data_IF_970370963541
#
_entry.id   IF_970370963541
#
_cell.length_a   1.000
_cell.length_b   1.000
_cell.length_c   1.000
_cell.angle_alpha   90.00
_cell.angle_beta   90.00
_cell.angle_gamma   90.00
#
_symmetry.space_group_name_H-M   'P 1'
#
loop_
_entity.id
_entity.type
_entity.pdbx_description
1 polymer ?
#
# COMPACT_ATOMS: atom_id res chain seq x y z
N UNK A 1 7.25 -15.44 -6.10
CA UNK A 1 5.65 -15.52 -5.76
C UNK A 1 5.04 -16.14 -7.22
N UNK A 2 4.14 -17.00 -7.60
CA UNK A 2 3.47 -17.71 -8.68
C UNK A 2 2.18 -16.85 -8.47
N UNK A 3 1.10 -17.17 -9.53
CA UNK A 3 -0.04 -16.71 -9.58
C UNK A 3 -0.62 -16.98 -8.74
N UNK A 4 -0.54 -18.38 -8.53
CA UNK A 4 -1.34 -19.23 -7.43
C UNK A 4 -1.15 -18.29 -6.26
N UNK A 5 0.25 -18.54 -5.15
CA UNK A 5 0.62 -18.10 -4.05
C UNK A 5 0.10 -16.44 -4.14
N UNK A 6 0.42 -15.64 -5.11
CA UNK A 6 -0.38 -13.82 -5.03
C UNK A 6 -2.09 -14.54 -4.34
N UNK A 7 -2.97 -15.37 -5.49
CA UNK A 7 -4.20 -15.26 -5.21
C UNK A 7 -4.35 -15.90 -3.81
N UNK A 8 -3.66 -16.70 -3.26
CA UNK A 8 -3.64 -17.50 -2.12
C UNK A 8 -3.70 -16.07 -0.84
N UNK A 9 -2.60 -15.68 -1.00
CA UNK A 9 -2.49 -14.07 -0.36
C UNK A 9 -4.08 -13.48 -0.54
N UNK A 10 -4.25 -12.87 -1.40
CA UNK A 10 -5.12 -12.09 -1.91
C UNK A 10 -6.73 -12.65 -0.99
N UNK A 11 -6.73 -13.93 -1.26
CA UNK A 11 -7.79 -14.26 -0.49
C UNK A 11 -7.64 -14.22 0.96
N UNK A 12 -6.54 -14.64 1.54
CA UNK A 12 -6.49 -14.45 2.74
C UNK A 12 -6.48 -12.87 3.50
N UNK A 13 -5.79 -12.15 2.56
CA UNK A 13 -6.40 -10.85 3.01
C UNK A 13 -7.42 -10.07 3.07
N UNK A 14 -8.53 -10.74 2.34
CA UNK A 14 -9.89 -10.43 2.01
C UNK A 14 -10.55 -10.95 3.65
N UNK A 15 -9.85 -12.17 4.02
CA UNK A 15 -10.41 -12.48 5.23
C UNK A 15 -10.26 -12.65 6.57
N UNK A 16 -9.13 -11.99 6.11
CA UNK A 16 -8.11 -11.60 7.87
C UNK A 16 -9.25 -10.46 8.57
N UNK A 17 -9.22 -11.05 9.93
CA UNK A 17 -10.43 -9.85 11.40
C UNK A 17 -9.10 -9.68 12.12
N UNK A 18 -9.36 -8.52 12.62
CA UNK A 18 -8.43 -8.16 13.75
C UNK A 18 -8.31 -8.57 14.75
N UNK A 19 -9.72 -9.81 15.19
CA UNK A 19 -9.74 -10.63 16.64
C UNK A 19 -9.87 -11.90 16.35
N UNK A 20 -9.47 -12.51 15.39
CA UNK A 20 -8.75 -13.95 14.89
C UNK A 20 -7.52 -13.53 14.53
N UNK A 21 -6.91 -14.07 15.71
CA UNK A 21 -5.64 -14.60 15.59
C UNK A 21 -5.12 -15.54 14.43
N UNK A 22 -5.88 -16.67 14.18
CA UNK A 22 -5.62 -17.67 12.65
C UNK A 22 -5.47 -16.75 11.63
N UNK A 23 -6.34 -15.45 11.38
CA UNK A 23 -6.61 -15.47 10.21
C UNK A 23 -5.10 -14.13 10.32
N UNK A 24 -4.74 -13.62 11.27
CA UNK A 24 -3.40 -12.54 11.24
C UNK A 24 -2.44 -13.87 11.07
N UNK A 25 -2.64 -14.84 11.07
CA UNK A 25 -1.85 -15.68 11.05
C UNK A 25 -1.57 -16.61 9.63
N UNK A 26 -2.41 -16.74 9.48
CA UNK A 26 -2.66 -17.14 8.03
C UNK A 26 -2.25 -16.03 6.79
N UNK A 27 -2.48 -15.13 7.02
CA UNK A 27 -2.06 -13.66 6.37
C UNK A 27 -0.37 -13.45 6.24
N UNK A 28 -0.09 -13.81 7.72
CA UNK A 28 1.59 -13.91 7.45
C UNK A 28 2.19 -14.64 6.88
N UNK A 29 1.40 -16.09 6.89
CA UNK A 29 1.96 -17.35 6.46
C UNK A 29 2.19 -17.33 4.89
N UNK A 30 1.28 -16.53 4.22
CA UNK A 30 0.56 -16.24 2.71
C UNK A 30 1.62 -15.36 2.13
N UNK A 31 1.74 -13.67 3.30
CA UNK A 31 2.88 -13.39 2.56
C UNK A 31 4.21 -13.41 3.12
N UNK A 32 4.84 -14.66 2.78
CA UNK A 32 6.18 -15.13 3.07
C UNK A 32 6.96 -14.66 1.67
N UNK A 33 7.79 -13.50 1.59
CA UNK A 33 8.48 -12.86 1.03
C UNK A 33 9.78 -13.92 0.55
N UNK A 34 10.18 -13.41 -0.98
CA UNK A 34 11.59 -14.10 -1.03
C UNK A 34 12.71 -13.80 -0.45
N UNK A 35 13.95 -14.70 -0.14
CA UNK A 35 14.73 -13.83 0.59
C UNK A 35 15.92 -12.50 -0.40
N UNK A 36 15.51 -12.26 -1.39
CA UNK A 36 15.90 -11.26 -1.69
C UNK A 36 14.83 -10.94 -2.57
N UNK A 37 15.15 -8.94 -2.91
CA UNK A 37 14.41 -8.47 -3.07
C UNK A 37 14.74 -6.94 -3.65
N UNK A 38 14.63 -6.44 -4.72
CA UNK A 38 15.32 -5.57 -5.75
C UNK A 38 14.47 -4.22 -5.89
N UNK A 39 15.33 -3.47 -5.98
CA UNK A 39 14.87 -1.66 -6.45
C UNK A 39 15.79 -1.58 -7.75
N UNK A 40 15.03 -1.12 -8.76
CA UNK A 40 15.64 -0.11 -9.77
C UNK A 40 15.57 1.26 -9.53
N UNK A 41 16.39 1.97 -10.02
CA UNK A 41 16.64 3.10 -9.75
C UNK A 41 17.26 4.29 -10.78
N UNK A 42 16.90 5.32 -11.23
CA UNK A 42 17.56 6.03 -12.13
C UNK A 42 18.96 6.64 -11.46
N UNK A 43 20.05 7.06 -12.06
CA UNK A 43 20.66 7.92 -11.33
C UNK A 43 20.19 9.32 -11.40
N UNK A 44 20.36 9.94 -10.05
CA UNK A 44 20.09 11.20 -9.84
C UNK A 44 20.90 11.25 -8.34
N UNK A 45 20.57 12.47 -8.24
CA UNK A 45 20.96 13.44 -6.27
C UNK A 45 20.56 12.47 -5.18
N UNK A 46 19.21 12.70 -5.19
CA UNK A 46 18.44 11.82 -4.54
C UNK A 46 18.42 10.47 -4.50
N UNK A 47 18.78 9.90 -5.51
CA UNK A 47 19.17 8.40 -5.52
C UNK A 47 20.03 7.71 -5.40
N UNK A 48 21.34 8.47 -5.65
CA UNK A 48 22.77 8.48 -5.14
C UNK A 48 22.56 8.53 -3.37
N UNK A 49 22.43 9.80 -3.17
CA UNK A 49 22.02 9.89 -1.37
C UNK A 49 21.31 9.31 -0.66
N UNK A 50 20.18 8.53 -1.03
CA UNK A 50 19.42 7.66 -0.39
C UNK A 50 20.11 6.16 -0.58
N UNK A 51 20.90 6.11 -0.95
CA UNK A 51 22.16 4.84 -1.02
C UNK A 51 23.31 4.85 -0.21
N UNK A 52 24.00 6.27 -0.64
CA UNK A 52 24.65 6.30 0.70
C UNK A 52 24.37 6.28 1.79
N UNK A 53 23.07 6.60 2.16
CA UNK A 53 22.69 6.75 4.07
C UNK A 53 22.01 5.52 4.08
N UNK A 54 21.29 4.56 3.21
CA UNK A 54 21.10 3.11 3.38
C UNK A 54 19.70 3.28 3.91
N UNK A 55 18.95 4.79 2.93
CA UNK A 55 17.45 5.01 3.00
C UNK A 55 16.26 4.76 2.23
N UNK A 56 15.63 4.30 2.71
CA UNK A 56 14.43 4.08 1.73
C UNK A 56 13.24 4.82 1.60
N UNK A 57 13.13 6.06 0.95
CA UNK A 57 11.84 7.08 1.57
C UNK A 57 10.47 6.02 1.02
N UNK A 58 8.97 6.42 1.78
CA UNK A 58 8.05 6.03 1.53
C UNK A 58 7.60 7.12 0.58
N UNK A 59 6.98 6.61 -0.53
CA UNK A 59 5.66 7.40 -0.90
C UNK A 59 4.50 7.39 -1.38
N UNK A 60 3.83 8.24 -1.31
CA UNK A 60 2.77 8.10 -1.69
C UNK A 60 1.69 7.81 -2.55
N UNK A 61 0.71 7.30 -2.93
CA UNK A 61 0.16 6.69 -3.78
C UNK A 61 -0.05 7.93 -4.82
N UNK A 62 -0.39 9.35 -4.89
CA UNK A 62 -0.76 10.50 -5.66
C UNK A 62 0.78 10.25 -6.23
N UNK A 63 1.74 10.00 -5.75
CA UNK A 63 3.27 9.89 -6.52
C UNK A 63 3.86 8.83 -7.38
N UNK A 64 2.70 8.14 -7.84
CA UNK A 64 3.14 6.75 -8.33
C UNK A 64 2.88 7.02 -9.81
N UNK A 65 3.54 6.49 -10.87
CA UNK A 65 3.48 6.69 -12.60
C UNK A 65 2.20 6.17 -13.13
N UNK A 66 1.54 5.29 -11.95
CA UNK A 66 -0.03 4.39 -13.05
C UNK A 66 -0.81 5.35 -11.74
N UNK A 67 -1.87 6.25 -12.47
CA UNK A 67 -2.88 6.96 -11.82
C UNK A 67 -3.46 5.94 -11.40
N UNK A 68 -3.89 4.96 -12.02
CA UNK A 68 -4.86 4.19 -11.56
C UNK A 68 -3.84 2.70 -10.25
N UNK A 69 -2.89 3.23 -10.11
CA UNK A 69 -2.41 2.39 -8.80
C UNK A 69 -3.01 2.31 -7.47
N UNK A 70 -3.11 1.86 -6.39
CA UNK A 70 -4.08 2.18 -5.78
C UNK A 70 -5.41 2.78 -5.66
N UNK A 71 -6.00 3.05 -6.72
CA UNK A 71 -7.37 3.31 -7.29
C UNK A 71 -8.24 2.57 -7.03
N UNK A 72 -9.29 2.38 -6.27
CA UNK A 72 -10.35 1.50 -5.98
C UNK A 72 -11.55 1.93 -7.01
N UNK A 73 -12.41 1.15 -6.74
CA UNK A 73 -13.37 1.11 -7.63
C UNK A 73 -14.67 1.40 -6.13
N UNK A 74 -15.70 2.47 -6.69
CA UNK A 74 -16.60 2.59 -6.02
C UNK A 74 -18.24 2.43 -6.61
N UNK A 75 -18.76 1.30 -6.35
CA UNK A 75 -20.08 0.75 -6.91
C UNK A 75 -20.96 1.75 -6.35
N UNK A 76 -21.85 2.44 -6.90
CA UNK A 76 -23.01 3.33 -5.82
C UNK A 76 -24.23 2.87 -6.64
N UNK A 77 -24.18 1.41 -7.21
CA UNK A 77 -25.33 1.10 -7.71
C UNK A 77 -25.65 0.17 -6.42
N UNK A 78 -24.67 -0.50 -5.53
CA UNK A 78 -25.29 -0.86 -4.45
C UNK A 78 -25.64 -0.48 -3.35
N UNK A 79 -24.70 0.92 -3.08
CA UNK A 79 -25.31 1.93 -1.87
C UNK A 79 -26.92 2.28 -2.37
N UNK A 80 -27.23 2.28 -3.53
CA UNK A 80 -28.32 2.79 -4.23
C UNK A 80 -29.39 2.21 -3.58
N UNK A 81 -29.41 0.63 -3.61
CA UNK A 81 -30.09 -1.02 -3.09
C UNK A 81 -29.58 -1.11 -2.03
N UNK A 82 -28.77 -0.48 -0.88
CA UNK A 82 -28.94 -0.43 0.35
C UNK A 82 -29.81 0.88 1.07
N UNK A 83 -30.07 1.54 0.42
CA UNK A 83 -30.83 2.78 0.78
C UNK A 83 -32.34 2.71 0.55
N UNK A 84 -32.25 1.70 -0.71
CA UNK A 84 -33.42 1.32 -1.11
C UNK A 84 -34.31 0.48 0.20
N UNK A 85 -33.08 -0.47 0.26
CA UNK A 85 -33.83 -1.87 1.05
C UNK A 85 -33.83 -1.26 3.16
N UNK A 86 -32.89 0.26 3.33
CA UNK A 86 -33.09 0.65 4.25
C UNK A 86 -34.22 1.17 4.14
N UNK A 87 -34.78 2.24 3.45
CA UNK A 87 -36.27 2.39 3.57
C UNK A 87 -37.19 1.77 3.36
N UNK A 88 -37.73 1.26 2.73
CA UNK A 88 -38.32 -0.93 2.96
C UNK A 88 -37.99 -0.86 3.81
N UNK A 89 -36.91 -1.47 5.02
CA UNK A 89 -37.19 -1.85 6.59
C UNK A 89 -37.95 -0.48 7.43
N UNK A 90 -37.20 0.86 6.90
CA UNK A 90 -38.12 1.56 7.83
C UNK A 90 -39.81 1.68 7.62
N UNK A 91 -40.09 1.77 6.11
CA UNK A 91 -41.68 1.68 6.04
C UNK A 91 -42.15 0.56 6.58
N UNK A 92 -41.46 -0.99 6.67
CA UNK A 92 -42.36 -2.10 7.17
C UNK A 92 -42.06 -1.92 8.84
N UNK A 93 -41.39 -0.98 9.63
CA UNK A 93 -41.02 -0.91 11.00
C UNK A 93 -40.36 -2.02 11.49
N UNK A 94 -39.21 -2.41 10.61
CA UNK A 94 -38.07 -3.41 11.00
C UNK A 94 -37.60 -3.09 12.50
N UNK A 95 -38.04 -4.00 12.96
CA UNK A 95 -37.94 -4.38 14.96
C UNK A 95 -36.44 -3.92 14.76
N UNK A 96 -35.21 -4.53 14.18
CA UNK A 96 -33.92 -4.36 14.37
C UNK A 96 -33.59 -3.00 14.10
N UNK A 97 -34.40 -2.74 12.71
CA UNK A 97 -33.54 -1.07 12.23
C UNK A 97 -34.02 0.24 13.12
N UNK A 98 -35.65 -0.36 13.92
CA UNK A 98 -35.98 0.71 14.91
C UNK A 98 -35.09 0.62 15.88
N UNK A 99 -34.69 -0.27 16.84
CA UNK A 99 -34.11 -0.55 18.07
C UNK A 99 -33.03 0.19 17.34
N UNK A 100 -31.88 0.00 16.80
CA UNK A 100 -30.98 0.57 15.97
C UNK A 100 -31.12 2.39 16.41
N UNK A 101 -32.13 2.59 15.65
CA UNK A 101 -32.29 4.28 15.67
C UNK A 101 -32.84 4.98 16.51
N UNK A 102 -33.62 3.93 17.60
CA UNK A 102 -33.92 4.43 19.23
C UNK A 102 -32.72 4.33 19.80
N UNK A 103 -31.99 3.69 19.74
CA UNK A 103 -30.15 4.07 20.22
C UNK A 103 -29.63 5.47 20.19
N UNK A 104 -29.61 5.55 18.73
CA UNK A 104 -29.12 5.99 18.29
C UNK A 104 -29.38 7.83 18.30
N UNK A 105 -31.12 8.12 18.09
CA UNK A 105 -31.75 9.31 18.03
C UNK A 105 -31.28 10.38 19.33
N UNK A 106 -31.33 10.00 20.37
CA UNK A 106 -30.73 10.87 21.93
C UNK A 106 -29.43 11.39 21.27
N UNK A 107 -28.27 10.22 20.97
CA UNK A 107 -27.01 10.84 20.50
C UNK A 107 -26.86 12.20 19.37
N UNK A 108 -27.78 11.84 18.76
CA UNK A 108 -28.30 13.21 17.77
C UNK A 108 -28.94 14.38 18.40
N UNK A 109 -29.64 14.07 19.44
CA UNK A 109 -30.64 15.70 20.16
C UNK A 109 -32.16 15.18 19.67
N UNK A 110 -32.42 14.14 18.96
CA UNK A 110 -33.56 13.97 17.79
C UNK A 110 -34.46 13.06 18.63
N UNK A 111 -35.59 13.12 18.45
CA UNK A 111 -36.77 11.76 18.33
C UNK A 111 -36.69 11.06 17.02
N UNK A 112 -36.73 9.66 17.25
CA UNK A 112 -36.50 8.23 16.74
C UNK A 112 -37.67 8.69 15.25
N UNK A 113 -38.97 9.07 15.57
CA UNK A 113 -39.84 9.33 14.86
C UNK A 113 -39.11 10.39 13.69
N UNK A 114 -38.71 11.81 14.14
CA UNK A 114 -38.30 12.61 13.36
C UNK A 114 -36.68 12.21 12.25
N UNK A 115 -36.14 10.90 13.25
CA UNK A 115 -35.09 10.44 12.00
C UNK A 115 -36.06 9.50 11.43
N UNK A 116 -36.49 9.22 11.37
CA UNK A 116 -37.51 7.75 10.87
C UNK A 116 -37.83 9.03 9.76
N UNK A 117 -38.62 9.61 9.87
CA UNK A 117 -38.95 10.69 9.17
C UNK A 117 -37.87 11.63 7.72
N UNK A 118 -37.18 11.81 8.04
CA UNK A 118 -36.14 12.64 7.46
C UNK A 118 -34.79 11.04 6.82
N UNK A 119 -35.13 10.37 7.32
CA UNK A 119 -34.35 9.01 6.54
C UNK A 119 -35.48 8.12 5.28
N UNK A 120 -36.67 8.31 6.03
CA UNK A 120 -37.20 8.24 4.56
C UNK A 120 -37.63 8.92 3.56
N UNK A 121 -37.75 10.41 3.59
CA UNK A 121 -37.83 11.20 2.87
C UNK A 121 -37.09 11.86 1.92
N UNK A 122 -35.86 11.81 2.67
CA UNK A 122 -34.65 12.27 2.49
C UNK A 122 -34.44 10.99 0.88
N UNK A 123 -34.13 11.87 -0.06
CA UNK A 123 -33.51 10.85 -1.25
C UNK A 123 -32.05 11.77 -1.95
N UNK A 124 -30.80 10.58 -1.34
CA UNK A 124 -30.19 11.41 -1.58
C UNK A 124 -29.82 11.51 -3.07
N UNK A 125 -28.98 13.00 -3.37
CA UNK A 125 -28.23 12.88 -4.87
C UNK A 125 -27.11 12.20 -4.54
N UNK A 126 -27.12 11.08 -5.57
CA UNK A 126 -26.23 9.98 -6.04
C UNK A 126 -24.91 11.02 -6.67
N UNK A 127 -25.40 12.11 -7.30
CA UNK A 127 -24.40 12.61 -8.15
C UNK A 127 -23.50 13.45 -7.25
N UNK A 128 -23.92 13.76 -6.24
CA UNK A 128 -23.30 14.88 -5.35
C UNK A 128 -22.68 13.68 -4.32
N UNK A 129 -23.02 13.03 -4.08
CA UNK A 129 -22.62 11.91 -2.86
C UNK A 129 -21.22 11.17 -4.37
N UNK A 130 -21.24 11.04 -5.10
CA UNK A 130 -20.15 10.60 -6.10
C UNK A 130 -18.93 11.78 -5.69
N UNK A 131 -19.30 13.16 -5.92
CA UNK A 131 -18.60 13.81 -5.96
C UNK A 131 -17.99 13.82 -4.73
N UNK A 132 -18.25 13.68 -3.81
CA UNK A 132 -17.95 13.80 -2.42
C UNK A 132 -17.26 12.32 -2.11
N UNK A 133 -17.25 10.87 -2.29
CA UNK A 133 -16.71 9.89 -2.48
C UNK A 133 -15.45 10.08 -3.14
N UNK A 134 -15.38 10.52 -4.23
CA UNK A 134 -14.26 10.72 -4.96
C UNK A 134 -13.17 11.66 -4.15
N UNK A 135 -13.64 13.00 -3.79
CA UNK A 135 -12.80 13.50 -2.74
C UNK A 135 -12.14 13.09 -1.79
N UNK A 136 -13.05 12.06 -1.10
CA UNK A 136 -12.86 10.77 -0.73
C UNK A 136 -11.37 9.58 -0.39
N UNK A 137 -11.88 9.29 -1.87
CA UNK A 137 -10.52 8.59 -2.61
C UNK A 137 -9.26 9.25 -2.64
N UNK A 138 -9.45 10.61 -3.46
CA UNK A 138 -7.95 11.02 -3.44
C UNK A 138 -7.28 11.14 -2.23
N UNK A 139 -8.07 11.54 -0.78
CA UNK A 139 -7.62 11.99 -0.03
C UNK A 139 -7.15 10.38 0.90
N UNK A 140 -7.60 9.24 0.48
CA UNK A 140 -7.20 8.23 0.83
C UNK A 140 -5.86 7.96 0.46
N UNK A 141 -5.83 8.04 -0.60
CA UNK A 141 -4.84 8.30 -2.21
C UNK A 141 -3.48 8.67 -1.28
N UNK A 142 -3.55 10.21 -0.91
CA UNK A 142 -2.24 10.92 -0.66
C UNK A 142 -1.75 10.41 1.03
N UNK A 143 -2.91 9.66 1.95
CA UNK A 143 -2.42 8.89 3.04
C UNK A 143 -2.09 7.63 2.97
N UNK A 144 -1.76 7.04 1.94
CA UNK A 144 -0.70 5.59 1.69
C UNK A 144 0.12 5.70 1.38
N UNK A 145 1.49 5.20 2.07
CA UNK A 145 2.48 4.93 1.35
C UNK A 145 3.31 3.53 1.00
N UNK A 146 3.92 3.96 0.67
CA UNK A 146 4.31 2.35 0.13
C UNK A 146 5.72 2.61 -0.10
N UNK A 147 6.64 1.54 -0.36
CA UNK A 147 8.15 1.21 -0.68
C UNK A 147 7.56 0.19 -1.35
N UNK A 148 8.19 -0.13 -2.73
CA UNK A 148 7.82 -0.90 -4.00
C UNK A 148 9.41 -1.25 -3.80
N UNK A 149 9.33 -2.86 -4.16
CA UNK A 149 10.56 -3.66 -5.00
C UNK A 149 9.26 -4.75 -5.49
N UNK A 150 10.74 -5.42 -6.40
CA UNK A 150 10.77 -7.19 -6.93
C UNK A 150 11.51 -8.03 -6.90
N UNK A 151 11.10 -9.05 -7.35
CA UNK A 151 11.93 -10.30 -7.33
C UNK A 151 13.02 -10.35 -8.62
N UNK A 152 12.83 -9.95 -9.19
CA UNK A 152 13.96 -10.40 -10.50
C UNK A 152 14.81 -9.02 -10.44
N UNK A 153 15.67 -8.77 -9.75
CA UNK A 153 16.70 -7.84 -10.69
C UNK A 153 17.36 -8.23 -12.09
N UNK A 154 16.58 -9.03 -12.97
CA UNK A 154 17.42 -8.95 -14.50
C UNK A 154 15.61 -8.16 -15.13
N UNK A 155 14.97 -8.18 -14.93
CA UNK A 155 13.46 -7.69 -15.52
C UNK A 155 13.60 -6.51 -16.40
N UNK A 156 13.84 -7.25 -17.25
CA UNK A 156 13.96 -6.52 -18.64
C UNK A 156 13.35 -5.03 -18.62
N UNK A 157 11.66 -5.34 -18.25
CA UNK A 157 11.09 -4.20 -18.46
C UNK A 157 11.02 -3.04 -17.63
N UNK A 158 11.69 -3.81 -16.43
CA UNK A 158 11.59 -2.83 -15.14
C UNK A 158 12.73 -1.69 -15.36
N UNK A 159 13.72 -2.64 -15.69
CA UNK A 159 15.18 -1.99 -16.19
C UNK A 159 15.20 -0.70 -17.46
N UNK A 160 14.30 -0.79 -18.13
CA UNK A 160 13.72 -0.08 -19.47
C UNK A 160 13.07 1.35 -18.29
N UNK A 161 11.94 0.72 -17.92
CA UNK A 161 10.86 1.72 -16.75
C UNK A 161 11.13 2.88 -16.07
N UNK A 162 11.95 2.06 -14.56
CA UNK A 162 12.73 2.39 -13.13
C UNK A 162 14.03 2.52 -13.34
N UNK A 163 15.06 2.36 -14.12
CA UNK A 163 16.55 2.60 -14.28
C UNK A 163 17.14 3.69 -15.49
N UNK A 164 15.83 4.21 -15.88
CA UNK A 164 16.37 5.02 -17.09
C UNK A 164 16.94 4.39 -18.06
N UNK A 165 15.95 3.47 -18.57
CA UNK A 165 16.27 2.88 -20.02
C UNK A 165 18.16 1.93 -19.86
N UNK A 166 18.01 1.04 -18.86
CA UNK A 166 19.24 0.48 -18.35
C UNK A 166 20.19 1.95 -17.94
N UNK A 167 20.47 2.91 -17.97
CA UNK A 167 21.16 3.68 -17.59
C UNK A 167 21.40 3.92 -15.65
N UNK A 168 20.39 3.37 -15.27
CA UNK A 168 20.36 3.36 -13.89
C UNK A 168 20.85 2.58 -13.44
N UNK A 169 20.43 1.71 -12.25
CA UNK A 169 21.09 1.04 -10.95
C UNK A 169 20.08 -0.01 -10.45
N UNK A 170 20.86 -1.11 -9.79
CA UNK A 170 19.86 -2.21 -8.65
C UNK A 170 20.07 -1.93 -7.77
N UNK A 171 19.34 -1.90 -6.89
CA UNK A 171 19.49 -2.40 -5.60
C UNK A 171 18.95 -3.77 -5.09
N UNK A 172 19.86 -5.05 -4.28
CA UNK A 172 19.36 -6.08 -3.85
C UNK A 172 19.25 -5.72 -2.41
N UNK A 173 18.65 -6.21 -1.87
CA UNK A 173 18.21 -6.00 0.10
C UNK A 173 17.86 -8.02 -0.32
N UNK A 174 18.71 -8.02 1.15
CA UNK A 174 18.54 -9.72 1.35
C UNK A 174 18.00 -9.71 2.96
N UNK A 175 16.54 -10.31 2.75
CA UNK A 175 15.55 -9.50 3.88
C UNK A 175 15.69 -11.05 4.92
N UNK A 176 17.09 -11.81 5.41
CA UNK A 176 17.49 -12.37 6.34
C UNK A 176 18.32 -11.17 7.45
N UNK A 177 19.19 -10.44 6.67
CA UNK A 177 19.38 -9.39 7.42
C UNK A 177 18.77 -8.58 8.82
N UNK A 178 19.19 -8.61 9.77
CA UNK A 178 18.52 -8.00 10.80
C UNK A 178 18.72 -6.46 10.59
N UNK A 179 19.31 -5.89 9.85
CA UNK A 179 19.87 -4.68 9.87
C UNK A 179 18.80 -3.77 9.90
N UNK A 180 17.38 -3.60 9.49
CA UNK A 180 16.48 -2.97 9.09
C UNK A 180 15.57 -2.28 10.38
N UNK A 181 15.75 -0.38 10.00
CA UNK A 181 15.35 0.06 11.37
C UNK A 181 14.28 0.70 10.32
N UNK A 182 13.03 0.94 10.82
CA UNK A 182 11.52 0.71 10.70
C UNK A 182 11.08 2.14 10.36
N UNK A 183 12.15 2.81 11.66
CA UNK A 183 11.10 4.56 12.14
C UNK A 183 12.06 5.62 11.61
N UNK A 184 12.81 4.87 10.92
CA UNK A 184 13.83 5.84 10.23
C UNK A 184 14.87 6.99 11.46
N UNK A 185 15.29 6.22 12.76
CA UNK A 185 15.97 7.05 14.09
C UNK A 185 16.96 6.06 13.67
N UNK A 186 18.39 6.64 13.83
CA UNK A 186 19.73 6.26 13.87
C UNK A 186 19.57 4.82 14.69
N UNK A 187 19.06 4.40 15.95
CA UNK A 187 19.03 3.57 16.87
C UNK A 187 17.54 2.78 16.81
N UNK A 188 17.37 1.76 17.19
CA UNK A 188 16.57 1.25 17.07
C UNK A 188 15.68 1.30 18.69
N UNK A 189 14.54 1.94 18.49
CA UNK A 189 13.50 2.57 19.50
C UNK A 189 13.46 1.38 20.47
N UNK A 190 13.53 0.96 21.28
CA UNK A 190 12.76 -0.19 22.13
C UNK A 190 11.90 -0.13 22.48
N UNK A 191 10.86 1.04 22.76
CA UNK A 191 9.63 1.35 23.13
C UNK A 191 8.81 1.71 21.83
N UNK A 192 9.66 1.86 20.94
CA UNK A 192 8.53 2.68 19.45
C UNK A 192 8.04 1.03 18.76
N UNK A 193 7.01 1.09 19.04
CA UNK A 193 6.01 -0.26 18.13
C UNK A 193 6.67 -0.78 16.70
N UNK A 194 6.66 0.52 15.33
CA UNK A 194 7.55 0.24 14.49
C UNK A 194 8.92 -0.43 14.93
N UNK A 195 9.61 -0.17 15.69
CA UNK A 195 11.30 -0.88 15.75
C UNK A 195 10.91 -2.20 16.88
N UNK A 196 9.67 -2.78 17.21
CA UNK A 196 9.33 -4.17 17.50
C UNK A 196 9.30 -5.21 16.67
N UNK A 197 8.42 -4.91 16.01
CA UNK A 197 8.17 -5.58 14.61
C UNK A 197 9.06 -5.65 13.34
N UNK A 198 9.62 -6.95 12.58
CA UNK A 198 10.41 -7.20 11.28
C UNK A 198 9.21 -6.42 10.32
N UNK A 199 10.07 -5.94 9.87
CA UNK A 199 9.64 -5.25 8.25
C UNK A 199 8.37 -6.28 7.71
N UNK A 200 7.02 -5.75 7.74
CA UNK A 200 6.21 -6.37 6.43
C UNK A 200 6.06 -6.70 5.17
N UNK A 201 6.69 -7.54 4.28
CA UNK A 201 6.61 -7.41 2.84
C UNK A 201 5.01 -8.12 2.32
N UNK A 202 4.31 -7.46 1.53
CA UNK A 202 3.33 -7.79 1.19
C UNK A 202 3.24 -7.96 -0.47
N UNK A 203 2.84 -8.93 -1.23
CA UNK A 203 3.03 -9.22 -2.52
C UNK A 203 1.96 -8.64 -3.47
N UNK A 204 1.82 -7.78 -3.98
CA UNK A 204 0.79 -7.49 -5.04
C UNK A 204 0.27 -8.63 -5.83
N UNK A 205 -1.10 -8.91 -5.84
CA UNK A 205 -2.37 -9.35 -6.32
C UNK A 205 -2.54 -8.57 -7.73
N UNK A 206 -2.76 -8.98 -9.03
CA UNK A 206 -2.96 -8.58 -10.08
C UNK A 206 -4.25 -9.44 -10.60
N UNK A 207 -4.95 -8.68 -10.87
CA UNK A 207 -6.84 -8.35 -11.30
C UNK A 207 -6.99 -7.72 -12.70
N UNK A 208 -7.67 -8.08 -13.34
CA UNK A 208 -8.78 -7.13 -14.20
C UNK A 208 -9.59 -6.39 -13.89
N UNK A 209 -10.22 -6.96 -12.59
CA UNK A 209 -10.95 -6.28 -11.60
C UNK A 209 -10.31 -5.38 -10.60
N UNK A 210 -10.79 -4.76 -10.47
CA UNK A 210 -10.29 -3.46 -9.31
C UNK A 210 -11.02 -4.13 -7.96
N UNK A 211 -10.79 -3.27 -6.90
CA UNK A 211 -11.09 -3.72 -5.49
C UNK A 211 -12.08 -2.69 -5.07
N UNK A 212 -13.43 -3.26 -4.83
CA UNK A 212 -14.26 -2.27 -4.79
C UNK A 212 -14.18 -1.86 -3.09
N UNK A 213 -14.09 -0.68 -2.79
CA UNK A 213 -13.65 -0.10 -1.42
C UNK A 213 -15.21 0.74 -1.65
N UNK A 214 -16.42 0.48 -1.68
CA UNK A 214 -17.06 1.48 -1.55
C UNK A 214 -17.97 1.55 -0.31
N UNK A 215 -17.67 0.67 0.53
CA UNK A 215 -18.02 0.86 2.02
C UNK A 215 -17.33 1.65 2.55
N UNK A 216 -15.76 1.53 2.36
CA UNK A 216 -14.60 2.13 3.44
C UNK A 216 -14.58 3.74 3.01
N UNK A 217 -14.94 4.09 1.61
CA UNK A 217 -14.78 5.46 1.20
C UNK A 217 -16.10 6.16 1.88
N UNK A 218 -17.48 5.08 1.96
CA UNK A 218 -18.45 5.86 2.61
C UNK A 218 -18.59 5.74 3.92
N UNK A 219 -17.66 5.16 4.76
CA UNK A 219 -17.33 4.86 6.31
C UNK A 219 -16.97 5.98 6.39
N UNK A 220 -15.27 6.24 5.47
CA UNK A 220 -14.48 7.62 5.80
C UNK A 220 -15.42 8.83 5.75
N UNK A 221 -16.27 9.18 4.82
CA UNK A 221 -17.07 10.07 4.31
C UNK A 221 -18.18 10.18 5.60
N UNK A 222 -18.73 9.18 6.41
CA UNK A 222 -19.12 8.94 7.33
C UNK A 222 -18.30 9.97 8.61
N UNK A 223 -17.27 9.57 8.93
CA UNK A 223 -16.81 10.12 10.19
C UNK A 223 -15.98 11.31 10.13
N UNK A 224 -15.64 11.75 8.81
CA UNK A 224 -15.79 13.24 8.43
C UNK A 224 -16.36 14.19 8.75
N UNK A 225 -17.87 13.33 8.80
CA UNK A 225 -18.98 14.38 8.91
C UNK A 225 -18.84 14.97 10.27
N UNK A 226 -19.03 16.18 10.61
CA UNK A 226 -19.08 16.94 11.49
C UNK A 226 -20.03 16.85 13.04
N UNK A 227 -21.52 15.70 12.32
CA UNK A 227 -22.63 15.27 13.41
C UNK A 227 -21.98 14.30 13.74
N UNK A 228 -21.15 13.40 12.84
CA UNK A 228 -20.50 12.50 13.84
C UNK A 228 -19.44 12.15 14.16
N UNK A 229 -18.95 13.54 15.04
CA UNK A 229 -18.07 13.43 16.11
C UNK A 229 -18.46 13.23 17.21
N UNK A 230 -19.60 13.60 17.40
CA UNK A 230 -20.47 13.00 18.63
C UNK A 230 -20.71 11.51 18.81
N UNK A 231 -21.16 10.79 17.63
CA UNK A 231 -21.18 9.26 17.97
C UNK A 231 -19.82 8.70 17.50
N UNK A 232 -18.54 9.75 17.06
CA UNK A 232 -17.09 8.62 17.44
C UNK A 232 -16.57 7.96 17.78
N UNK A 233 -17.13 7.79 19.70
CA UNK A 233 -16.36 6.74 20.34
C UNK A 233 -17.37 5.47 20.33
N UNK A 234 -18.20 5.18 19.72
CA UNK A 234 -19.11 4.00 19.59
C UNK A 234 -18.92 3.80 18.25
N UNK A 235 -19.13 4.69 17.08
CA UNK A 235 -19.13 4.24 15.87
C UNK A 235 -17.50 3.80 15.54
N UNK A 236 -16.46 4.40 15.85
CA UNK A 236 -15.07 4.39 15.95
C UNK A 236 -14.64 2.90 16.31
N UNK A 237 -15.23 2.49 17.10
CA UNK A 237 -15.11 0.98 17.41
C UNK A 237 -15.62 -0.08 16.65
N UNK A 238 -16.82 -0.18 15.52
CA UNK A 238 -17.44 -0.97 14.65
C UNK A 238 -16.57 -0.57 13.41
N UNK A 239 -16.05 0.45 13.24
CA UNK A 239 -15.93 0.84 12.02
C UNK A 239 -14.43 0.87 11.56
N UNK A 240 -13.73 0.96 12.62
CA UNK A 240 -12.25 0.53 12.73
C UNK A 240 -11.92 -0.74 12.13
N UNK A 241 -12.89 -2.04 13.56
CA UNK A 241 -12.65 -3.28 13.17
C UNK A 241 -12.92 -3.85 11.65
N UNK A 242 -14.01 -3.07 11.36
CA UNK A 242 -14.40 -3.84 9.79
C UNK A 242 -13.10 -2.96 8.49
N UNK A 243 -12.68 -1.91 8.58
CA UNK A 243 -11.81 -1.13 7.64
C UNK A 243 -10.06 -1.42 8.40
N UNK A 244 -9.78 -2.54 9.36
CA UNK A 244 -8.49 -2.91 9.64
C UNK A 244 -7.42 -3.02 8.12
N UNK A 245 -8.11 -3.67 7.73
CA UNK A 245 -7.16 -3.82 6.59
C UNK A 245 -7.75 -3.50 4.75
N UNK A 246 -8.41 -2.47 5.06
CA UNK A 246 -8.69 -1.42 3.85
C UNK A 246 -7.50 -0.86 3.14
N UNK A 247 -6.63 0.09 3.96
CA UNK A 247 -5.35 0.22 3.00
C UNK A 247 -4.56 -0.48 2.34
N UNK A 248 -4.23 -1.82 2.82
CA UNK A 248 -3.78 -2.88 2.58
C UNK A 248 -4.41 -3.41 0.88
N UNK A 249 -6.10 -3.44 1.23
CA UNK A 249 -6.30 -4.49 0.19
C UNK A 249 -6.44 -3.16 -0.95
N UNK A 250 -6.50 -1.99 -0.73
CA UNK A 250 -6.13 -1.33 -1.84
C UNK A 250 -4.79 -0.72 -2.49
N UNK A 251 -4.03 -0.84 -0.97
CA UNK A 251 -2.62 -0.87 -2.06
C UNK A 251 -1.86 -1.88 -2.39
N UNK A 252 -2.65 -2.93 -2.59
CA UNK A 252 -1.91 -4.26 -3.10
C UNK A 252 -2.47 -4.50 -4.16
N UNK A 253 -3.45 -4.31 -4.87
CA UNK A 253 -3.99 -4.43 -5.87
C UNK A 253 -3.89 -4.11 -7.19
N UNK A 254 -3.01 -4.40 -8.48
CA UNK A 254 -3.00 -3.69 -9.71
C UNK A 254 -3.52 -4.58 -10.83
N UNK A 255 -3.84 -4.27 -11.78
CA UNK A 255 -4.07 -4.52 -13.21
C UNK A 255 -2.83 -5.46 -13.52
N UNK A 256 -3.64 -6.44 -14.03
CA UNK A 256 -3.22 -7.44 -14.38
C UNK A 256 -2.13 -7.54 -15.57
N UNK A 257 -1.77 -6.77 -16.63
CA UNK A 257 -1.30 -5.78 -17.65
C UNK A 257 0.09 -5.62 -16.72
N UNK A 258 0.52 -5.29 -15.60
CA UNK A 258 1.60 -5.02 -14.23
C UNK A 258 1.90 -6.57 -13.82
N UNK A 259 1.76 -7.30 -14.30
CA UNK A 259 2.05 -8.64 -13.43
C UNK A 259 3.44 -9.02 -13.57
N UNK A 260 4.24 -8.27 -14.66
CA UNK A 260 5.44 -8.52 -15.13
C UNK A 260 6.47 -7.74 -13.99
N UNK A 261 5.93 -6.69 -13.05
CA UNK A 261 6.51 -6.04 -12.21
C UNK A 261 7.36 -6.80 -10.97
N UNK A 262 6.21 -8.26 -10.63
CA UNK A 262 6.55 -9.28 -9.69
C UNK A 262 6.76 -8.43 -8.00
N UNK A 263 5.63 -7.31 -7.69
CA UNK A 263 6.02 -6.46 -7.14
C UNK A 263 5.58 -6.80 -5.82
N UNK A 264 6.18 -6.23 -4.69
CA UNK A 264 6.24 -6.58 -3.30
C UNK A 264 6.06 -4.78 -2.60
N UNK A 265 5.30 -4.84 -1.67
CA UNK A 265 5.13 -3.80 -1.30
C UNK A 265 5.58 -3.61 0.62
N UNK A 266 6.15 -2.67 1.01
CA UNK A 266 6.06 -2.32 2.40
C UNK A 266 4.77 -1.50 2.61
N UNK A 267 4.32 -1.45 3.31
CA UNK A 267 2.74 -0.24 3.19
C UNK A 267 3.21 0.12 4.54
N UNK A 268 2.66 1.31 4.39
CA UNK A 268 2.73 2.38 5.75
C UNK A 268 1.00 3.30 5.73
N UNK A 269 -0.03 3.18 6.04
CA UNK A 269 -0.59 4.35 6.23
C UNK A 269 -0.52 5.02 7.60
N UNK A 270 -1.10 6.50 7.33
CA UNK A 270 -0.73 7.24 8.02
C UNK A 270 0.62 7.41 8.38
N UNK A 271 1.47 8.38 7.85
CA UNK A 271 3.03 9.16 8.35
C UNK A 271 2.46 10.04 8.77
N UNK A 272 3.32 10.65 10.19
CA UNK A 272 3.40 11.61 10.67
C UNK A 272 3.68 12.69 9.68
N UNK A 273 3.87 13.93 10.05
CA UNK A 273 4.25 14.81 8.74
C UNK A 273 6.04 14.91 8.89
N UNK A 274 6.06 15.07 7.36
CA UNK A 274 7.91 14.25 7.57
C UNK A 274 7.94 13.69 6.39
N UNK A 275 9.53 13.66 5.70
CA UNK A 275 9.45 12.19 5.17
C UNK A 275 10.04 10.94 5.99
N UNK A 276 9.18 10.27 6.13
CA UNK A 276 9.16 9.54 6.25
C UNK A 276 9.82 7.82 5.97
N UNK A 277 11.34 7.08 6.07
CA UNK A 277 12.45 6.52 5.80
C UNK A 277 12.65 5.53 6.36
N UNK A 278 13.32 3.66 6.26
CA UNK A 278 13.49 2.82 6.60
C UNK A 278 15.01 3.06 6.47
N UNK A 279 15.62 2.69 7.19
CA UNK A 279 17.43 2.09 7.45
C UNK A 279 17.32 1.01 7.04
N UNK A 280 17.90 0.82 5.42
CA UNK A 280 17.89 -0.81 4.76
C UNK A 280 19.21 -0.78 3.87
N UNK A 281 20.53 -1.75 4.59
CA UNK A 281 21.33 -1.73 3.22
C UNK A 281 21.34 -2.97 2.09
N UNK A 282 21.76 -2.45 0.92
CA UNK A 282 21.64 -3.24 -0.12
C UNK A 282 22.53 -4.12 0.05
N UNK A 283 22.58 -5.63 0.35
CA UNK A 283 23.66 -6.67 -0.06
C UNK A 283 24.37 -6.15 -1.38
N UNK A 284 24.21 -6.10 -2.46
CA UNK A 284 24.78 -5.63 -3.73
C UNK A 284 23.91 -4.54 -5.10
N UNK A 285 25.16 -3.98 -5.61
CA UNK A 285 24.40 -2.94 -6.62
C UNK A 285 24.99 -3.88 -7.43
N UNK A 286 23.71 -3.66 -8.68
CA UNK A 286 24.19 -3.67 -10.23
C UNK A 286 23.81 -2.49 -10.96
N UNK A 287 24.76 -1.99 -11.74
CA UNK A 287 24.56 -0.75 -12.50
C UNK A 287 24.33 -1.83 -14.42
N UNK A 288 23.64 -0.55 -14.49
CA UNK A 288 23.02 -0.98 -16.16
C UNK A 288 23.59 -0.64 -17.20
N UNK A 289 23.52 -2.32 -17.72
CA UNK A 289 23.63 -2.15 -19.43
C UNK A 289 24.69 -0.83 -19.83
N UNK A 290 23.60 0.10 -19.83
CA UNK A 290 23.76 1.34 -20.87
C UNK A 290 24.15 2.16 -20.13
N UNK A 291 24.49 2.12 -18.99
CA UNK A 291 25.39 3.23 -17.84
C UNK A 291 26.55 3.91 -18.43
N UNK A 292 26.69 5.27 -18.11
CA UNK A 292 27.88 6.13 -18.40
C UNK A 292 28.64 6.06 -17.78
N UNK A 293 29.92 5.72 -17.95
CA UNK A 293 30.99 5.60 -17.00
C UNK A 293 31.45 6.08 -15.84
N UNK A 294 30.94 7.89 -16.13
CA UNK A 294 31.18 8.59 -14.73
C UNK A 294 29.84 8.69 -14.20
N UNK A 295 28.65 7.75 -14.34
CA UNK A 295 27.32 8.05 -13.64
C UNK A 295 27.50 6.44 -13.07
N UNK A 296 28.51 5.46 -13.52
CA UNK A 296 29.14 3.96 -13.13
C UNK A 296 30.23 4.15 -11.72
N UNK A 297 30.87 5.27 -11.64
CA UNK A 297 31.88 6.09 -10.74
C UNK A 297 31.30 6.77 -9.54
N UNK A 298 30.10 7.52 -9.95
CA UNK A 298 29.20 7.80 -8.65
C UNK A 298 28.40 6.35 -8.38
N UNK A 299 27.67 5.97 -8.73
CA UNK A 299 27.18 4.92 -8.35
C UNK A 299 28.08 3.91 -7.12
N UNK A 300 29.13 3.67 -7.74
CA UNK A 300 30.31 3.10 -7.36
C UNK A 300 30.85 3.61 -5.71
N UNK A 301 31.23 4.98 -6.05
CA UNK A 301 31.61 5.37 -4.44
C UNK A 301 30.28 5.58 -3.62
N UNK A 302 29.15 6.25 -4.12
CA UNK A 302 27.52 6.00 -3.33
C UNK A 302 28.10 4.47 -2.31
N UNK A 303 27.66 3.19 -3.02
CA UNK A 303 27.32 1.93 -2.54
C UNK A 303 28.88 1.64 -1.56
N UNK A 304 30.04 2.14 -1.85
CA UNK A 304 31.23 1.93 -0.86
C UNK A 304 31.09 2.76 0.76
N UNK A 305 30.37 4.12 -0.41
CA UNK A 305 30.30 5.08 1.08
C UNK A 305 29.18 4.02 1.78
N UNK A 306 28.35 3.20 1.48
CA UNK A 306 27.16 2.77 2.24
C UNK A 306 27.51 1.43 2.35
N UNK A 307 28.90 0.88 2.60
CA UNK A 307 29.48 -0.10 3.06
C UNK A 307 28.85 -1.33 2.62
N UNK A 308 28.75 -0.69 0.87
CA UNK A 308 28.37 -1.86 0.26
C UNK A 308 29.78 -2.98 -0.42
N UNK A 309 30.04 -3.80 -0.62
CA UNK A 309 30.84 -4.30 -1.20
C UNK A 309 30.80 -5.10 -2.25
N UNK A 310 29.94 -6.05 -2.46
CA UNK A 310 29.38 -6.40 -3.91
C UNK A 310 28.41 -5.54 -4.73
N UNK A 311 29.63 -4.78 -5.71
CA UNK A 311 29.12 -3.86 -6.81
C UNK A 311 29.55 -4.39 -7.78
N UNK A 312 28.14 -4.56 -9.08
CA UNK A 312 28.42 -5.38 -9.97
C UNK A 312 27.79 -4.94 -11.14
N UNK A 313 28.23 -4.92 -12.28
CA UNK A 313 28.07 -4.38 -13.65
C UNK A 313 26.91 -5.20 -14.68
N UNK A 314 25.95 -5.20 -15.34
CA UNK A 314 25.00 -5.73 -16.02
C UNK A 314 25.85 -5.77 -17.33
N UNK A 315 25.80 -7.51 -17.70
CA UNK A 315 26.20 -7.90 -19.36
C UNK A 315 25.33 -8.71 -20.07
N UNK A 316 25.32 -8.84 -21.18
CA UNK A 316 24.12 -9.68 -22.28
C UNK A 316 25.22 -11.00 -22.15
N UNK A 317 24.60 -12.25 -21.96
CA UNK A 317 25.30 -13.49 -21.44
C UNK A 317 25.61 -14.16 -22.92
N UNK A 318 25.84 -15.65 -23.09
CA UNK A 318 26.22 -16.30 -24.48
C UNK A 318 24.85 -16.70 -24.91
N UNK A 319 23.50 -16.63 -24.22
CA UNK A 319 22.57 -17.14 -24.19
C UNK A 319 21.54 -16.31 -24.64
N UNK A 320 22.21 -14.65 -24.33
CA UNK A 320 21.23 -13.31 -24.88
C UNK A 320 20.17 -12.97 -23.82
N UNK A 321 20.81 -13.77 -22.40
CA UNK A 321 20.03 -12.87 -21.60
C UNK A 321 20.92 -12.00 -20.77
N UNK A 322 20.11 -10.90 -19.81
CA UNK A 322 20.86 -10.43 -18.92
C UNK A 322 21.42 -10.60 -17.59
N UNK A 323 22.71 -10.94 -17.66
CA UNK A 323 23.52 -11.10 -16.24
C UNK A 323 24.16 -10.01 -15.46
N UNK A 324 25.26 -10.34 -14.40
CA UNK A 324 26.10 -9.57 -14.07
C UNK A 324 27.07 -10.23 -13.16
N UNK A 325 28.30 -9.47 -13.43
CA UNK A 325 29.61 -9.76 -13.29
C UNK A 325 29.98 -8.90 -12.27
N UNK A 326 31.17 -8.89 -11.33
CA UNK A 326 31.85 -7.92 -10.43
C UNK A 326 32.45 -6.98 -11.39
N UNK A 327 32.37 -5.55 -10.61
CA UNK A 327 32.99 -4.73 -11.28
C UNK A 327 34.78 -5.51 -11.03
N UNK A 328 35.54 -4.79 -11.93
CA UNK A 328 36.96 -4.98 -12.12
C UNK A 328 37.24 -3.99 -11.12
N UNK A 329 38.04 -4.18 -10.29
CA UNK A 329 38.93 -2.76 -9.36
C UNK A 329 39.97 -2.02 -10.35
N UNK A 330 39.49 -0.90 -10.75
CA UNK A 330 40.71 0.17 -11.12
C UNK A 330 41.53 0.17 -9.88
#
# INVERSE_FOLDING_TARGET
MDEEGRKAFWDALLNVKLDNPQSIEALRQAATPPRLLCRFRPVSENSLLQLQENKLYYSSADYYDDPFDTYFYIDLTNLKRFVETLKQMLAGKNETVMKGLEAVAPLLNVSSESLVQSLTHTVPDFSELRGQLDVIRNDIQTQLFSICFCEDPFNETLWLKYADNHRGFVQIYDLSCETTILCGKEEICRNCPSGQHPPQFYPVFYSDERYDASKFAFDCRMIRDTHWSTLAPLAQQFILKDTAWEAERISLIKKKCHEYDQEWRMIRPQIAPGRTYVKMRPCTVITGLRMPEYQRRLVRSAAKVAGISDIREMYIDDSDRLNSRPTKEE
#
